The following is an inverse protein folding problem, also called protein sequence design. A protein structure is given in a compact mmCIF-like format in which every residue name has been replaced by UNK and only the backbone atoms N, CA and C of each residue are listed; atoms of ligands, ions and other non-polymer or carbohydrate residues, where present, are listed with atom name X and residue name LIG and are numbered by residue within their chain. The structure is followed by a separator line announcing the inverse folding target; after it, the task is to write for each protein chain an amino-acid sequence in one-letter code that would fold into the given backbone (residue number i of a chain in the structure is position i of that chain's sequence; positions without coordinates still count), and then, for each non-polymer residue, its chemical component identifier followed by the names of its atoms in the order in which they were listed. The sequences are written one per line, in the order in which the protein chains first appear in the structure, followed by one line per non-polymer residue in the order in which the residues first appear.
data_IF_040955211204
#
_entry.id   IF_040955211204
#
_cell.length_a   1.000
_cell.length_b   1.000
_cell.length_c   1.000
_cell.angle_alpha   90.00
_cell.angle_beta   90.00
_cell.angle_gamma   90.00
#
_symmetry.space_group_name_H-M   'P 1'
#
loop_
_entity.id
_entity.type
_entity.pdbx_description
1 polymer ?
#
# COMPACT_ATOMS: atom_id res chain seq x y z
N UNK A 1 -55.64 28.73 -24.45
CA UNK A 1 -54.15 29.36 -24.31
C UNK A 1 -53.33 28.31 -23.38
N UNK A 2 -52.12 28.79 -23.74
CA UNK A 2 -51.40 27.75 -23.67
C UNK A 2 -50.56 26.87 -22.12
N UNK A 3 -50.42 25.63 -22.22
CA UNK A 3 -49.91 24.74 -20.94
C UNK A 3 -48.30 25.11 -20.54
N UNK A 4 -48.15 25.22 -18.98
CA UNK A 4 -47.14 25.63 -18.82
C UNK A 4 -46.26 24.29 -17.82
N UNK A 5 -47.24 23.48 -16.92
CA UNK A 5 -46.78 23.01 -16.19
C UNK A 5 -47.33 21.42 -15.96
N UNK A 6 -46.74 20.70 -17.13
CA UNK A 6 -46.30 19.29 -16.94
C UNK A 6 -45.49 19.47 -17.84
N UNK A 7 -44.26 18.45 -17.07
CA UNK A 7 -44.53 17.19 -16.86
C UNK A 7 -43.30 16.14 -16.24
N UNK A 8 -43.87 14.65 -16.21
CA UNK A 8 -43.40 13.82 -15.80
C UNK A 8 -42.94 13.38 -14.64
N UNK A 9 -43.65 12.63 -13.73
CA UNK A 9 -43.48 10.80 -13.68
C UNK A 9 -41.64 10.77 -14.42
N UNK A 10 -41.07 10.71 -13.87
CA UNK A 10 -39.64 9.85 -14.81
C UNK A 10 -39.53 8.64 -14.88
N UNK A 11 -40.06 8.05 -15.47
CA UNK A 11 -40.22 6.67 -16.36
C UNK A 11 -39.72 5.64 -15.42
N UNK A 12 -40.43 4.91 -14.29
CA UNK A 12 -40.08 3.61 -13.55
C UNK A 12 -38.87 3.40 -13.03
N UNK A 13 -38.08 4.16 -12.57
CA UNK A 13 -36.90 4.14 -11.53
C UNK A 13 -37.14 4.53 -10.29
N UNK A 14 -37.18 3.87 -9.18
CA UNK A 14 -36.78 4.31 -8.03
C UNK A 14 -36.29 5.35 -7.87
N UNK A 15 -36.40 6.07 -6.95
CA UNK A 15 -36.07 7.67 -6.76
C UNK A 15 -34.89 7.59 -5.85
N UNK A 16 -33.99 7.87 -6.69
CA UNK A 16 -32.15 8.03 -6.10
C UNK A 16 -32.24 8.78 -4.74
N UNK A 17 -33.60 9.52 -4.34
CA UNK A 17 -33.26 10.12 -3.21
C UNK A 17 -33.31 9.28 -1.95
N UNK A 18 -31.82 8.81 -1.39
CA UNK A 18 -31.53 9.17 0.19
C UNK A 18 -31.84 7.60 0.71
N UNK A 19 -30.88 6.80 0.41
CA UNK A 19 -29.80 5.93 1.36
C UNK A 19 -28.84 6.97 1.58
N UNK A 20 -28.50 7.30 2.66
CA UNK A 20 -26.94 7.97 3.07
C UNK A 20 -25.61 7.05 2.96
N UNK A 21 -24.98 7.74 1.83
CA UNK A 21 -23.82 7.28 1.35
C UNK A 21 -23.16 7.14 2.19
N UNK A 22 -23.63 6.22 3.26
CA UNK A 22 -22.42 6.38 4.53
C UNK A 22 -20.78 5.85 4.22
N UNK A 23 -20.92 4.87 3.14
CA UNK A 23 -19.25 4.10 2.95
C UNK A 23 -18.91 4.96 2.07
N UNK A 24 -18.94 5.96 1.48
CA UNK A 24 -17.88 6.48 0.40
C UNK A 24 -17.52 7.99 0.79
N UNK A 25 -18.46 8.46 1.83
CA UNK A 25 -17.92 10.05 2.34
C UNK A 25 -17.53 10.62 3.38
N UNK A 26 -16.59 9.73 3.77
CA UNK A 26 -15.25 9.55 4.33
C UNK A 26 -14.24 9.95 3.81
N UNK A 27 -13.76 9.80 2.49
CA UNK A 27 -12.69 9.82 1.74
C UNK A 27 -13.10 11.06 0.68
N UNK A 28 -12.52 12.23 1.37
CA UNK A 28 -12.28 13.28 0.66
C UNK A 28 -11.34 13.88 0.11
N UNK A 29 -10.87 14.62 -0.67
CA UNK A 29 -9.24 15.32 -1.03
C UNK A 29 -8.77 16.13 -0.56
N UNK A 30 -9.62 16.82 0.69
CA UNK A 30 -8.44 17.22 1.62
C UNK A 30 -8.35 16.01 3.08
N UNK A 31 -8.47 14.95 3.59
CA UNK A 31 -8.35 14.05 3.87
C UNK A 31 -7.97 12.79 3.46
N UNK A 32 -7.80 13.05 2.07
CA UNK A 32 -6.49 12.13 1.33
C UNK A 32 -5.24 12.29 1.59
N UNK A 33 -4.62 14.11 1.44
CA UNK A 33 -3.62 14.37 1.90
C UNK A 33 -3.20 14.26 3.05
N UNK A 34 -4.03 14.36 4.13
CA UNK A 34 -3.52 14.00 5.49
C UNK A 34 -3.52 13.07 5.61
N UNK A 35 -3.87 12.01 5.22
CA UNK A 35 -3.50 10.16 4.58
C UNK A 35 -2.09 9.49 5.14
N UNK A 36 -2.06 10.45 3.76
CA UNK A 36 -0.74 10.09 3.31
C UNK A 36 0.64 10.71 3.81
N UNK A 37 0.49 11.80 4.57
CA UNK A 37 1.12 12.73 5.53
C UNK A 37 1.42 12.17 6.39
N UNK A 38 0.13 11.65 7.56
CA UNK A 38 0.28 11.14 8.32
C UNK A 38 1.45 9.65 8.14
N UNK A 39 1.09 8.60 7.25
CA UNK A 39 1.59 7.77 6.79
C UNK A 39 3.10 7.93 6.96
N UNK A 40 3.38 9.04 5.93
CA UNK A 40 4.84 9.41 5.85
C UNK A 40 5.88 9.70 6.86
N UNK A 41 4.59 10.56 8.07
CA UNK A 41 5.29 11.29 9.00
C UNK A 41 5.59 9.78 9.81
N UNK A 42 4.45 8.66 10.21
CA UNK A 42 4.95 7.31 10.53
C UNK A 42 5.73 6.58 10.56
N UNK A 43 5.90 6.55 9.25
CA UNK A 43 7.18 5.44 8.60
C UNK A 43 8.34 5.99 7.86
N UNK A 44 8.73 7.11 7.80
CA UNK A 44 9.54 8.29 7.23
C UNK A 44 10.45 8.88 8.56
N UNK A 45 9.25 9.23 9.84
CA UNK A 45 9.83 9.84 11.17
C UNK A 45 9.44 11.76 10.46
N UNK A 46 8.60 11.78 11.55
CA UNK A 46 8.70 13.39 11.88
C UNK A 46 9.43 14.51 12.54
N UNK A 47 9.65 15.45 11.88
CA UNK A 47 10.55 16.28 12.54
C UNK A 47 10.07 16.74 14.34
N UNK A 48 8.63 16.60 14.41
CA UNK A 48 8.17 16.34 15.91
C UNK A 48 8.71 15.80 17.12
N UNK A 49 9.41 16.62 18.43
CA UNK A 49 9.70 15.64 19.51
C UNK A 49 9.01 14.98 19.57
N UNK A 50 7.80 14.38 19.55
CA UNK A 50 7.08 13.05 20.03
C UNK A 50 6.55 12.58 19.10
N UNK A 51 6.65 12.27 17.80
CA UNK A 51 6.09 11.87 16.47
C UNK A 51 5.71 10.66 16.98
N UNK A 52 4.93 10.14 16.73
CA UNK A 52 4.69 8.33 16.68
C UNK A 52 5.30 7.97 15.75
N UNK A 53 6.54 7.16 15.42
CA UNK A 53 7.26 6.25 14.81
C UNK A 53 7.36 4.76 14.62
N UNK A 54 7.28 3.84 13.62
CA UNK A 54 7.49 2.76 13.36
C UNK A 54 8.57 2.23 13.07
N UNK A 55 9.30 1.13 14.42
CA UNK A 55 10.59 0.44 13.91
C UNK A 55 10.47 -0.48 12.87
N UNK A 56 10.38 -0.58 11.95
CA UNK A 56 10.38 -1.45 10.60
C UNK A 56 11.27 -2.33 10.47
N UNK A 57 12.45 -1.80 10.87
CA UNK A 57 13.48 -2.99 10.74
C UNK A 57 13.00 -3.92 12.08
N UNK A 58 13.04 -3.49 13.03
CA UNK A 58 12.41 -3.95 14.44
C UNK A 58 11.42 -5.09 13.60
N UNK A 59 10.22 -4.56 13.65
CA UNK A 59 8.95 -5.35 12.93
C UNK A 59 9.25 -6.51 12.07
N UNK A 60 10.10 -6.16 11.38
CA UNK A 60 10.28 -7.13 10.37
C UNK A 60 11.54 -8.35 10.96
N UNK A 61 12.39 -7.64 11.67
CA UNK A 61 13.45 -8.83 12.33
C UNK A 61 12.20 -9.76 13.51
N UNK A 62 11.27 -9.17 14.00
CA UNK A 62 10.33 -10.30 15.07
C UNK A 62 9.16 -10.75 13.96
N UNK A 63 8.28 -10.14 13.63
CA UNK A 63 7.33 -10.88 12.91
C UNK A 63 7.88 -12.16 11.59
N UNK A 64 9.03 -11.76 11.28
CA UNK A 64 9.10 -12.59 10.01
C UNK A 64 10.70 -13.39 10.18
N UNK A 65 10.67 -15.10 9.74
CA UNK A 65 11.76 -15.69 9.77
C UNK A 65 12.88 -14.74 8.71
N UNK A 66 14.18 -15.18 9.09
CA UNK A 66 15.11 -15.23 8.12
C UNK A 66 15.01 -15.15 7.24
N UNK A 67 14.44 -16.42 6.56
CA UNK A 67 14.37 -17.03 5.33
C UNK A 67 13.64 -16.13 4.67
N UNK A 68 12.37 -15.83 5.07
CA UNK A 68 11.42 -14.61 4.70
C UNK A 68 11.81 -13.11 4.52
N UNK A 69 12.50 -12.63 5.50
CA UNK A 69 12.86 -11.38 5.43
C UNK A 69 14.00 -11.16 4.66
N UNK A 70 14.94 -12.01 4.39
CA UNK A 70 16.45 -11.74 3.77
C UNK A 70 15.65 -12.33 1.85
N UNK A 71 14.54 -12.40 1.61
CA UNK A 71 14.11 -12.18 0.03
C UNK A 71 13.38 -11.62 -0.09
N UNK A 72 13.98 -10.49 -1.02
CA UNK A 72 12.75 -9.22 -1.07
C UNK A 72 11.33 -9.85 -1.72
N UNK A 73 10.90 -10.55 -2.30
CA UNK A 73 10.00 -11.07 -3.21
C UNK A 73 9.08 -11.94 -1.79
N UNK A 74 8.97 -12.49 -1.41
CA UNK A 74 8.98 -13.49 -0.70
C UNK A 74 8.78 -12.10 0.81
N UNK A 75 9.34 -11.14 1.37
CA UNK A 75 9.06 -10.20 1.93
C UNK A 75 8.08 -9.45 2.08
N UNK A 76 7.87 -8.79 0.51
CA UNK A 76 6.44 -8.18 0.05
C UNK A 76 5.33 -9.26 0.51
N UNK A 77 5.57 -10.39 -0.16
CA UNK A 77 4.51 -11.35 0.35
C UNK A 77 4.08 -11.64 1.38
N UNK A 78 4.66 -11.77 2.12
CA UNK A 78 4.33 -11.78 3.59
C UNK A 78 3.53 -10.91 4.11
N UNK A 79 3.93 -9.59 3.85
CA UNK A 79 3.73 -8.02 4.05
C UNK A 79 2.44 -7.45 3.54
N UNK A 80 2.25 -8.06 2.86
CA UNK A 80 1.10 -7.89 1.93
C UNK A 80 -0.32 -8.64 2.89
N UNK A 81 0.02 -9.91 3.36
CA UNK A 81 -0.78 -10.23 4.23
C UNK A 81 -0.98 -9.72 5.25
N UNK A 82 -0.34 -8.75 5.91
CA UNK A 82 -0.92 -8.10 7.24
C UNK A 82 -1.05 -6.70 7.22
N UNK A 83 -1.16 -5.99 5.37
CA UNK A 83 -1.18 -4.84 5.31
C UNK A 83 -2.51 -4.44 4.66
N UNK A 84 -2.65 -5.94 3.87
CA UNK A 84 -4.00 -5.33 2.60
C UNK A 84 -5.52 -6.78 3.10
N UNK A 85 -6.09 -6.32 2.73
CA UNK A 85 -7.75 -7.19 3.37
C UNK A 85 -7.65 -8.28 2.40
N UNK A 86 -6.86 -7.92 0.84
CA UNK A 86 -7.06 -8.69 -0.46
C UNK A 86 -6.09 -9.41 -0.72
N UNK A 87 -5.04 -10.37 -0.67
CA UNK A 87 -3.72 -10.84 -0.61
C UNK A 87 -3.45 -12.49 -1.26
N UNK A 88 -4.48 -13.08 -1.89
CA UNK A 88 -4.55 -13.86 -2.10
C UNK A 88 -3.98 -14.47 -3.69
N UNK A 89 -2.96 -15.09 -4.15
CA UNK A 89 -2.43 -15.72 -5.30
C UNK A 89 -1.54 -14.79 -6.06
N UNK A 90 -0.35 -13.90 -5.05
CA UNK A 90 0.72 -13.12 -5.28
C UNK A 90 0.97 -13.62 -5.91
N UNK A 91 1.80 -13.07 -7.22
CA UNK A 91 2.88 -13.18 -8.10
C UNK A 91 3.31 -12.13 -8.81
N UNK A 92 4.76 -11.68 -9.08
CA UNK A 92 5.90 -11.49 -9.62
C UNK A 92 5.48 -11.35 -11.13
N UNK A 93 4.89 -12.56 -12.24
CA UNK A 93 4.67 -12.83 -13.34
C UNK A 93 3.64 -12.15 -13.90
N UNK A 94 3.76 -11.50 -15.07
CA UNK A 94 3.20 -10.79 -15.52
C UNK A 94 2.12 -11.93 -16.35
N UNK A 95 0.86 -11.89 -16.41
CA UNK A 95 -0.01 -12.62 -17.27
C UNK A 95 -0.45 -14.01 -16.33
N UNK A 96 0.51 -14.24 -15.56
CA UNK A 96 -0.14 -15.26 -14.22
C UNK A 96 -0.80 -14.83 -12.95
N UNK A 97 -1.25 -13.43 -13.11
CA UNK A 97 -2.13 -12.64 -12.26
C UNK A 97 -3.51 -12.70 -12.10
N UNK A 98 -3.91 -13.46 -13.45
CA UNK A 98 -6.02 -13.47 -13.36
C UNK A 98 -6.63 -13.73 -12.41
N UNK A 99 -5.94 -14.63 -11.26
CA UNK A 99 -6.94 -15.15 -10.00
C UNK A 99 -6.14 -14.22 -8.78
N UNK A 100 -4.76 -13.15 -9.08
CA UNK A 100 -4.46 -12.69 -7.97
C UNK A 100 -5.04 -11.21 -7.32
N UNK A 101 -4.47 -11.72 -6.00
CA UNK A 101 -5.73 -9.60 -5.72
C UNK A 101 -5.11 -8.83 -5.65
N UNK A 102 -3.57 -9.48 -5.61
CA UNK A 102 -3.01 -7.55 -7.06
C UNK A 102 -2.28 -8.06 -7.95
N UNK A 103 -2.43 -7.12 -8.96
CA UNK A 103 -1.54 -7.10 -10.56
C UNK A 103 -0.08 -7.61 -9.91
N UNK A 104 0.62 -8.23 -11.04
CA UNK A 104 2.02 -8.86 -11.32
C UNK A 104 2.68 -7.36 -11.60
N UNK A 105 1.98 -6.20 -12.26
CA UNK A 105 2.76 -5.07 -12.28
C UNK A 105 2.88 -4.28 -10.60
N UNK A 106 1.87 -4.00 -9.77
CA UNK A 106 1.93 -3.47 -8.53
C UNK A 106 3.32 -4.17 -7.74
N UNK A 107 3.06 -6.03 -7.69
CA UNK A 107 3.88 -6.26 -6.86
C UNK A 107 5.49 -5.94 -7.26
N UNK A 108 5.69 -5.66 -8.84
CA UNK A 108 6.68 -5.74 -9.13
C UNK A 108 7.06 -3.75 -8.83
N UNK A 109 6.32 -3.13 -8.99
CA UNK A 109 6.35 -1.87 -8.46
C UNK A 109 6.64 -1.54 -7.28
N UNK A 110 6.14 -2.95 -6.27
CA UNK A 110 6.51 -2.56 -5.01
C UNK A 110 8.08 -3.15 -4.81
N UNK A 111 8.22 -3.84 -5.44
CA UNK A 111 9.50 -4.41 -5.71
C UNK A 111 10.71 -3.58 -5.75
N UNK A 112 10.72 -2.27 -6.93
CA UNK A 112 11.28 -1.71 -7.44
C UNK A 112 11.25 -0.30 -6.28
N UNK A 113 10.23 0.21 -5.50
CA UNK A 113 10.49 0.72 -4.62
C UNK A 113 11.27 0.90 -3.20
N UNK A 114 10.97 -0.55 -2.93
CA UNK A 114 12.12 -1.28 -1.87
C UNK A 114 13.22 -1.14 -2.22
N UNK A 115 13.81 -1.57 -3.52
CA UNK A 115 15.01 -1.84 -3.59
C UNK A 115 15.89 -1.18 -3.82
N UNK A 116 15.20 0.35 -5.10
CA UNK A 116 15.50 1.06 -5.79
C UNK A 116 16.68 0.90 -6.53
N UNK A 117 17.65 1.65 -7.60
CA UNK A 117 18.32 1.32 -8.04
C UNK A 117 19.72 1.90 -7.77
N UNK A 118 19.87 0.99 -6.57
CA UNK A 118 21.21 1.32 -5.91
C UNK A 118 22.05 0.43 -6.20
N UNK A 119 21.99 -0.82 -6.64
CA UNK A 119 23.15 -1.84 -6.94
C UNK A 119 22.80 -2.51 -8.90
N UNK A 120 23.57 -2.81 -9.09
CA UNK A 120 23.81 -3.57 -10.50
C UNK A 120 22.55 -4.41 -10.26
N UNK A 121 22.25 -5.63 -9.39
CA UNK A 121 21.94 -6.76 -8.82
C UNK A 121 21.05 -6.49 -6.95
N UNK A 122 19.64 -5.20 -7.27
CA UNK A 122 19.38 -4.88 -6.11
C UNK A 122 18.82 -6.61 -5.18
N UNK A 123 18.60 -7.29 -6.00
CA UNK A 123 17.59 -8.74 -4.83
C UNK A 123 18.83 -9.25 -3.97
N UNK A 124 20.24 -9.47 -4.70
CA UNK A 124 20.86 -10.08 -4.27
C UNK A 124 21.99 -9.20 -3.55
N UNK A 125 22.00 -7.99 -3.71
CA UNK A 125 22.30 -6.83 -2.56
C UNK A 125 21.39 -6.85 -1.48
N UNK A 126 20.02 -7.01 -1.65
CA UNK A 126 19.40 -7.25 -0.39
C UNK A 126 19.49 -8.07 0.17
N UNK A 127 19.62 -9.27 -0.04
CA UNK A 127 19.70 -10.65 0.47
C UNK A 127 21.49 -10.53 1.62
N UNK A 128 22.47 -10.34 0.76
CA UNK A 128 23.50 -9.87 1.20
C UNK A 128 23.66 -8.74 2.81
N UNK A 129 23.17 -7.89 2.92
CA UNK A 129 22.83 -6.39 3.54
C UNK A 129 21.82 -7.10 4.77
N UNK A 130 20.88 -7.70 4.41
CA UNK A 130 20.33 -8.45 5.39
C UNK A 130 21.14 -9.52 6.17
N UNK A 131 21.56 -10.47 5.82
CA UNK A 131 22.29 -11.55 6.24
C UNK A 131 23.22 -10.76 7.05
N UNK A 132 23.88 -10.04 6.66
CA UNK A 132 25.21 -9.36 7.17
C UNK A 132 25.30 -8.35 8.00
N UNK A 133 24.16 -7.50 8.03
CA UNK A 133 24.02 -6.40 8.70
C UNK A 133 25.37 -5.39 8.29
N UNK A 134 25.52 -5.26 6.84
CA UNK A 134 26.75 -4.78 6.52
C UNK A 134 26.26 -3.29 6.34
N UNK A 135 24.70 -2.81 6.01
CA UNK A 135 24.73 -1.45 5.54
C UNK A 135 23.58 -1.22 6.45
N UNK A 136 22.85 -1.03 7.43
CA UNK A 136 22.22 -0.63 8.48
C UNK A 136 21.04 0.26 8.23
N UNK A 137 21.68 1.43 7.44
CA UNK A 137 20.90 2.69 6.88
C UNK A 137 20.30 2.80 5.56
N UNK A 138 20.78 1.61 4.71
CA UNK A 138 20.31 1.41 3.59
C UNK A 138 19.22 0.25 3.69
N UNK A 139 19.29 -0.77 5.20
CA UNK A 139 18.26 -1.42 5.35
C UNK A 139 16.87 -0.87 5.91
N UNK A 140 17.20 0.28 6.70
CA UNK A 140 16.35 0.75 7.31
C UNK A 140 15.36 2.11 6.41
N UNK A 141 16.28 2.52 5.25
CA UNK A 141 15.54 3.10 4.15
C UNK A 141 15.17 2.24 3.22
N UNK A 142 15.20 1.47 2.57
CA UNK A 142 14.66 0.27 1.92
C UNK A 142 13.41 -0.11 2.26
N UNK A 143 13.53 -0.58 3.68
CA UNK A 143 12.02 -1.07 4.39
C UNK A 143 11.02 0.21 4.59
N UNK A 144 11.58 1.06 4.92
CA UNK A 144 10.65 2.53 5.06
C UNK A 144 10.25 3.05 3.67
N UNK A 145 10.61 2.84 2.59
CA UNK A 145 10.21 2.93 1.45
C UNK A 145 9.21 1.87 0.75
N UNK A 146 9.64 0.80 1.34
CA UNK A 146 8.39 -0.16 1.28
C UNK A 146 7.07 0.05 1.50
N UNK A 147 7.54 0.28 3.23
CA UNK A 147 5.88 0.60 4.33
C UNK A 147 5.19 1.85 3.74
N UNK A 148 6.05 2.66 3.46
CA UNK A 148 5.70 3.80 2.85
C UNK A 148 5.07 3.29 1.76
N UNK A 149 5.45 2.97 0.83
CA UNK A 149 4.27 2.60 -0.97
C UNK A 149 3.48 1.44 -0.22
N UNK A 150 3.63 0.93 0.19
CA UNK A 150 2.47 -0.35 0.41
C UNK A 150 1.36 0.58 1.50
N UNK A 151 1.58 1.05 2.54
CA UNK A 151 0.27 1.84 3.08
C UNK A 151 -0.13 2.92 2.52
N UNK A 152 0.25 3.84 1.54
CA UNK A 152 0.37 5.12 0.98
C UNK A 152 -0.71 4.42 -0.53
N UNK A 153 -0.54 2.77 -0.77
CA UNK A 153 -1.11 2.26 -1.91
C UNK A 153 -2.57 2.62 -1.44
N UNK A 154 -3.66 2.75 -2.92
CA UNK A 154 -4.99 2.47 -2.75
C UNK A 154 -5.50 0.99 -2.07
N UNK A 155 -4.89 0.35 -2.54
CA UNK A 155 -5.13 -1.40 -1.70
C UNK A 155 -5.16 -1.19 0.10
N UNK A 156 -4.11 -0.04 0.60
CA UNK A 156 -4.75 -0.16 1.92
C UNK A 156 -5.01 0.45 2.26
N UNK A 157 -5.62 2.08 1.83
CA UNK A 157 -6.77 3.15 2.11
C UNK A 157 -8.20 2.92 1.55
N UNK A 158 -8.22 1.94 0.91
CA UNK A 158 -9.91 2.01 0.41
C UNK A 158 -10.89 0.87 0.60
N UNK A 159 -9.91 0.09 2.31
CA UNK A 159 -10.55 -1.21 2.39
C UNK A 159 -10.43 -1.38 4.38
#
# INVERSE_FOLDING_TARGET
GMQFYDPFDVAGYEAYHQYLIYHRSWISTNYLAERYNFINELVMGSSSANALKVDVVNFVKTKFSNAIASDARSLIIELAKYLFPVHENLTYTTGADTNSGLTAARMNYFLGVFLGIIDANPEAAWTTRWNTNSDPEAIEMQLKNLFNAMMQSPEYQLY
#
